data_IF_248943549354
#
_entry.id   IF_248943549354
#
_cell.length_a   1.000
_cell.length_b   1.000
_cell.length_c   1.000
_cell.angle_alpha   90.00
_cell.angle_beta   90.00
_cell.angle_gamma   90.00
#
_symmetry.space_group_name_H-M   'P 1'
#
loop_
_entity.id
_entity.type
_entity.pdbx_description
1 polymer ?
#
# COMPACT_ATOMS: atom_id res chain seq x y z
N UNK A 1 14.08 39.62 3.76
CA UNK A 1 14.28 38.75 4.72
C UNK A 1 12.81 37.82 4.54
N UNK A 2 13.64 36.66 3.61
CA UNK A 2 12.55 35.88 3.33
C UNK A 2 12.07 35.11 4.22
N UNK A 3 10.37 35.22 4.80
CA UNK A 3 10.28 34.70 5.47
C UNK A 3 10.10 32.94 5.93
N UNK A 4 11.31 32.14 6.46
CA UNK A 4 11.32 31.13 6.77
C UNK A 4 10.08 30.48 7.10
N UNK A 5 9.59 29.83 6.39
CA UNK A 5 7.97 29.01 6.86
C UNK A 5 8.64 27.86 7.26
N UNK A 6 9.17 27.89 8.56
CA UNK A 6 9.02 26.71 9.18
C UNK A 6 7.51 26.04 9.05
N UNK A 7 7.42 25.02 7.88
CA UNK A 7 6.85 23.91 7.36
C UNK A 7 6.94 22.89 8.37
N UNK A 8 5.70 22.66 9.02
CA UNK A 8 5.77 21.55 10.33
C UNK A 8 5.87 20.13 9.54
N UNK A 9 7.42 19.77 9.30
CA UNK A 9 7.60 18.61 9.04
C UNK A 9 7.24 17.88 9.51
N UNK A 10 6.30 16.72 9.61
CA UNK A 10 6.46 15.40 10.21
C UNK A 10 7.48 14.67 10.35
N UNK A 11 8.40 14.49 11.21
CA UNK A 11 9.77 14.02 10.96
C UNK A 11 9.58 12.67 11.20
N UNK A 12 8.03 11.60 10.91
CA UNK A 12 8.55 10.76 11.08
C UNK A 12 7.43 9.84 10.19
N UNK A 13 7.61 8.72 9.32
CA UNK A 13 6.32 8.01 8.75
C UNK A 13 5.43 7.97 9.16
N UNK A 14 4.41 8.23 8.59
CA UNK A 14 2.81 7.75 8.98
C UNK A 14 2.37 6.27 9.16
N UNK A 15 3.31 5.06 8.82
CA UNK A 15 2.90 3.89 9.00
C UNK A 15 3.38 3.13 10.46
N UNK A 16 2.24 3.00 10.80
CA UNK A 16 2.30 2.64 12.05
C UNK A 16 3.43 1.86 12.73
N UNK A 17 3.46 1.01 12.39
CA UNK A 17 4.88 0.06 12.26
C UNK A 17 6.36 0.86 12.02
N UNK A 18 6.33 1.79 11.32
CA UNK A 18 7.35 2.13 10.30
C UNK A 18 7.99 3.10 11.33
N UNK A 19 9.21 2.93 11.71
CA UNK A 19 10.14 3.88 12.55
C UNK A 19 11.22 4.78 11.81
N UNK A 20 10.74 4.89 10.76
CA UNK A 20 11.46 5.78 9.63
C UNK A 20 11.41 7.17 10.05
N UNK A 21 12.29 7.66 9.63
CA UNK A 21 12.60 9.22 10.49
C UNK A 21 13.54 10.53 9.47
N UNK A 22 12.86 11.64 9.44
CA UNK A 22 13.99 12.42 8.43
C UNK A 22 15.86 12.36 8.42
N UNK A 23 16.18 11.72 9.61
CA UNK A 23 17.47 11.43 10.33
C UNK A 23 17.82 10.86 9.77
N UNK A 24 17.16 9.32 9.57
CA UNK A 24 17.74 7.89 8.70
C UNK A 24 18.14 8.01 7.05
N UNK A 25 18.22 9.38 6.70
CA UNK A 25 18.46 9.70 4.72
C UNK A 25 17.44 9.29 4.31
N UNK A 26 16.12 8.73 4.75
CA UNK A 26 15.29 8.48 3.65
C UNK A 26 14.01 10.06 3.25
N UNK A 27 13.68 9.87 1.85
CA UNK A 27 12.65 10.57 1.54
C UNK A 27 11.09 10.70 1.94
N UNK A 28 10.86 11.69 2.04
CA UNK A 28 9.17 11.64 2.22
C UNK A 28 8.24 11.94 1.08
N UNK A 29 7.50 11.14 1.02
CA UNK A 29 6.36 11.48 -0.34
C UNK A 29 5.33 12.00 0.73
N UNK A 30 4.32 12.87 0.27
CA UNK A 30 3.21 13.48 1.36
C UNK A 30 2.03 12.55 0.64
N UNK A 31 1.05 12.34 1.05
CA UNK A 31 -0.11 11.28 0.65
C UNK A 31 -1.20 12.70 0.11
N UNK A 32 -1.40 12.41 -1.23
CA UNK A 32 -2.39 13.12 -1.97
C UNK A 32 -3.45 14.14 -1.10
N UNK A 33 -3.34 15.12 -1.65
CA UNK A 33 -4.76 15.99 -0.67
C UNK A 33 -5.29 16.15 -1.65
N UNK A 34 -6.85 16.06 -1.47
CA UNK A 34 -8.08 16.12 -1.95
C UNK A 34 -8.34 17.94 -1.96
N UNK A 35 -7.98 18.60 -3.11
CA UNK A 35 -8.59 19.91 -2.95
C UNK A 35 -10.16 20.15 -2.85
N UNK A 36 -10.64 20.60 -1.55
CA UNK A 36 -11.70 20.71 -1.16
C UNK A 36 -12.68 21.76 -1.90
N UNK A 37 -12.74 22.07 -3.31
CA UNK A 37 -13.40 23.22 -4.22
C UNK A 37 -12.75 23.40 -5.35
N UNK A 38 -13.06 23.48 -6.71
CA UNK A 38 -12.97 24.00 -7.58
C UNK A 38 -14.23 23.33 -8.56
N UNK A 39 -15.36 23.61 -7.93
CA UNK A 39 -16.43 22.98 -8.77
C UNK A 39 -16.66 23.49 -10.06
N UNK A 40 -16.17 23.27 -11.02
CA UNK A 40 -16.52 24.31 -12.37
C UNK A 40 -16.01 23.94 -13.53
N UNK A 41 -14.71 23.11 -13.35
CA UNK A 41 -14.01 22.18 -14.91
C UNK A 41 -13.88 20.78 -14.18
N UNK A 42 -13.83 19.77 -15.08
CA UNK A 42 -13.71 18.52 -15.17
C UNK A 42 -11.99 18.80 -15.15
N UNK A 43 -11.31 18.82 -14.49
CA UNK A 43 -9.60 19.03 -14.58
C UNK A 43 -9.72 17.43 -14.28
N UNK A 44 -8.91 16.96 -15.42
CA UNK A 44 -8.11 15.56 -15.26
C UNK A 44 -7.51 15.45 -14.27
N UNK A 45 -6.24 16.62 -14.12
CA UNK A 45 -5.71 16.24 -12.70
C UNK A 45 -6.39 16.39 -11.43
N UNK A 46 -7.42 17.01 -11.17
CA UNK A 46 -7.98 16.87 -9.98
C UNK A 46 -8.90 15.40 -9.96
N UNK A 47 -9.33 14.65 -10.44
CA UNK A 47 -9.60 12.98 -11.02
C UNK A 47 -8.68 12.32 -10.92
N UNK A 48 -7.39 12.27 -10.90
CA UNK A 48 -6.02 11.54 -11.12
C UNK A 48 -5.31 11.68 -9.96
N UNK A 49 -5.87 12.67 -9.12
CA UNK A 49 -5.73 13.05 -7.32
C UNK A 49 -6.55 11.79 -6.72
N UNK A 50 -7.58 12.15 -7.21
CA UNK A 50 -8.84 11.92 -6.16
C UNK A 50 -8.80 9.97 -6.17
N UNK A 51 -8.34 9.87 -7.91
CA UNK A 51 -8.18 8.06 -7.86
C UNK A 51 -6.99 7.77 -6.91
N UNK A 52 -5.94 8.59 -7.06
CA UNK A 52 -4.17 8.04 -6.46
C UNK A 52 -4.85 8.31 -4.97
N UNK A 53 -5.73 9.20 -4.51
CA UNK A 53 -5.85 9.07 -3.09
C UNK A 53 -6.56 8.28 -2.78
N UNK A 54 -7.78 7.71 -3.40
CA UNK A 54 -8.25 6.57 -3.00
C UNK A 54 -8.09 5.07 -2.70
N UNK A 55 -6.88 5.06 -3.79
CA UNK A 55 -5.94 4.16 -3.60
C UNK A 55 -5.08 3.95 -2.62
N UNK A 56 -4.46 4.89 -2.02
CA UNK A 56 -3.51 5.08 -1.18
C UNK A 56 -4.51 4.56 0.58
N UNK A 57 -5.70 4.99 0.15
CA UNK A 57 -6.39 5.20 1.39
C UNK A 57 -7.37 2.91 1.61
N UNK A 58 -6.89 2.84 0.02
CA UNK A 58 -6.99 1.22 0.43
C UNK A 58 -5.95 0.61 0.34
N UNK A 59 -4.74 1.37 0.40
CA UNK A 59 -3.65 0.44 0.59
C UNK A 59 -3.07 0.53 2.01
N UNK A 60 -3.33 1.85 2.78
CA UNK A 60 -2.83 2.23 4.02
C UNK A 60 -3.79 2.31 5.02
N UNK A 61 -4.97 2.45 4.62
CA UNK A 61 -6.44 2.34 5.87
C UNK A 61 -6.17 1.24 6.98
N UNK A 62 -5.39 0.63 6.62
CA UNK A 62 -5.49 0.00 7.89
C UNK A 62 -4.25 -0.11 8.33
N UNK A 63 -3.15 0.45 8.11
CA UNK A 63 -2.05 0.87 8.78
C UNK A 63 -1.41 2.45 8.72
N UNK A 64 -2.24 3.12 8.43
CA UNK A 64 -1.64 4.51 8.61
C UNK A 64 -3.39 5.59 8.66
N UNK A 65 -3.53 6.25 10.74
CA UNK A 65 -4.43 6.74 10.56
C UNK A 65 -5.11 8.14 9.38
N UNK A 66 -5.65 7.99 8.40
CA UNK A 66 -6.10 8.81 7.23
C UNK A 66 -6.66 10.23 7.94
N UNK A 67 -7.35 10.23 8.83
CA UNK A 67 -7.66 11.29 9.34
C UNK A 67 -7.00 12.48 9.68
N UNK A 68 -5.55 11.97 9.90
CA UNK A 68 -4.46 13.27 10.60
C UNK A 68 -4.01 13.62 8.62
N UNK A 69 -4.03 15.21 9.48
CA UNK A 69 -3.71 15.88 8.17
C UNK A 69 -1.93 15.96 7.84
N UNK A 70 -1.40 16.38 6.35
CA UNK A 70 0.12 16.27 6.18
C UNK A 70 0.51 14.91 6.85
N UNK A 71 -0.24 13.87 6.02
CA UNK A 71 0.81 12.68 6.28
C UNK A 71 1.83 12.24 5.58
N UNK A 72 2.78 12.02 5.70
CA UNK A 72 4.10 11.76 5.03
C UNK A 72 4.65 10.19 5.04
N UNK A 73 4.69 9.34 3.71
CA UNK A 73 5.12 8.22 3.81
C UNK A 73 7.02 8.11 3.38
N UNK A 74 7.62 7.43 3.94
CA UNK A 74 8.88 7.53 3.60
C UNK A 74 9.29 6.35 2.52
N UNK A 75 10.46 6.23 1.52
CA UNK A 75 10.77 6.25 0.24
C UNK A 75 10.99 4.48 0.86
N UNK A 76 10.69 3.66 1.88
CA UNK A 76 10.70 2.60 2.05
C UNK A 76 9.64 2.02 1.53
N UNK A 77 8.80 2.42 1.58
CA UNK A 77 7.17 2.19 1.04
C UNK A 77 6.93 1.89 -0.29
N UNK A 78 8.35 2.69 -1.07
CA UNK A 78 8.21 2.68 -2.78
C UNK A 78 9.39 1.61 -3.24
N UNK A 79 8.97 0.93 -4.84
CA UNK A 79 10.39 0.19 -4.91
C UNK A 79 11.21 1.14 -5.57
N UNK A 80 11.15 2.56 -6.15
CA UNK A 80 12.10 3.60 -6.84
C UNK A 80 12.02 4.68 -5.49
N UNK A 81 11.55 4.02 -4.46
CA UNK A 81 12.12 4.96 -3.11
C UNK A 81 11.17 7.14 -3.14
N UNK A 82 10.29 6.71 -4.17
CA UNK A 82 9.92 8.23 -4.49
C UNK A 82 7.99 7.95 -5.04
N UNK A 83 7.39 8.27 -4.17
CA UNK A 83 6.10 8.43 -5.58
C UNK A 83 6.45 9.13 -6.42
N UNK A 84 5.20 8.10 -7.56
CA UNK A 84 5.14 8.69 -9.07
C UNK A 84 4.78 9.96 -9.00
N UNK A 85 4.90 10.62 -10.62
CA UNK A 85 4.28 11.34 -10.88
C UNK A 85 2.48 11.52 -10.86
N UNK A 86 1.97 12.48 -10.59
CA UNK A 86 0.06 12.41 -10.66
C UNK A 86 -0.40 11.81 -11.84
N UNK A 87 0.38 12.26 -13.08
CA UNK A 87 0.30 11.83 -14.54
C UNK A 87 0.22 10.75 -14.57
N UNK A 88 1.65 9.96 -14.28
CA UNK A 88 2.11 8.58 -14.66
C UNK A 88 1.48 7.51 -13.74
N UNK A 89 0.10 7.09 -14.35
CA UNK A 89 -0.69 6.15 -12.97
C UNK A 89 -0.39 4.78 -13.68
N UNK A 90 0.55 4.17 -14.50
CA UNK A 90 0.92 3.20 -14.73
C UNK A 90 2.14 3.10 -14.21
N UNK A 91 2.76 4.34 -13.29
CA UNK A 91 4.03 3.85 -12.85
C UNK A 91 3.68 2.63 -11.41
N UNK A 92 4.18 1.57 -10.64
CA UNK A 92 4.10 1.18 -10.08
C UNK A 92 4.46 1.88 -8.67
N UNK A 93 4.81 3.19 -8.22
CA UNK A 93 5.09 3.87 -7.26
C UNK A 93 4.18 4.62 -6.91
N UNK A 94 3.00 4.63 -8.18
CA UNK A 94 1.76 5.60 -8.27
C UNK A 94 1.14 5.56 -6.23
N UNK A 95 1.31 3.99 -6.19
CA UNK A 95 0.55 3.84 -4.57
C UNK A 95 1.96 2.91 -3.84
N UNK A 96 1.65 3.61 -2.59
CA UNK A 96 2.61 2.46 -1.70
C UNK A 96 2.61 1.53 -1.93
N UNK A 97 3.10 0.69 -1.84
CA UNK A 97 2.88 -1.27 -1.98
C UNK A 97 3.68 -2.23 -1.58
N UNK A 98 4.98 -1.70 -1.13
CA UNK A 98 5.83 -2.25 -0.34
C UNK A 98 5.88 -2.17 1.85
N UNK A 99 6.44 -2.90 2.16
CA UNK A 99 6.31 -2.81 3.70
C UNK A 99 5.29 -2.20 4.54
N UNK A 100 4.07 -2.48 4.37
CA UNK A 100 2.76 -2.37 4.40
C UNK A 100 2.16 -2.96 6.04
N UNK A 101 2.45 -4.24 5.47
CA UNK A 101 1.90 -5.13 6.84
C UNK A 101 3.29 -5.67 7.78
N UNK A 102 3.31 -5.57 8.86
CA UNK A 102 4.41 -6.02 10.09
C UNK A 102 5.23 -7.36 9.44
N UNK A 103 6.21 -7.21 9.54
CA UNK A 103 7.18 -8.12 8.50
C UNK A 103 6.70 -9.29 9.63
N UNK A 104 6.21 -10.34 9.04
CA UNK A 104 5.90 -12.25 9.37
C UNK A 104 7.61 -12.43 10.13
N UNK A 105 8.40 -11.75 10.27
CA UNK A 105 9.67 -12.37 10.74
C UNK A 105 9.47 -11.93 12.81
N UNK A 106 8.55 -11.22 12.93
CA UNK A 106 8.15 -11.13 14.43
C UNK A 106 6.53 -11.96 14.96
N UNK A 107 6.27 -12.51 13.78
CA UNK A 107 5.38 -13.36 13.98
C UNK A 107 5.97 -14.46 15.28
N UNK A 108 4.97 -14.54 16.60
CA UNK A 108 5.68 -15.80 17.12
C UNK A 108 5.05 -17.01 16.51
N UNK A 109 6.21 -17.98 16.53
CA UNK A 109 5.98 -19.16 15.51
C UNK A 109 4.93 -19.85 16.14
N UNK A 110 3.96 -20.34 15.21
CA UNK A 110 2.98 -21.09 15.40
C UNK A 110 3.28 -22.08 15.48
N UNK A 111 3.44 -23.02 16.88
CA UNK A 111 3.94 -24.08 16.81
C UNK A 111 2.58 -24.87 15.98
N UNK A 112 3.21 -25.80 15.26
CA UNK A 112 1.99 -26.05 14.17
C UNK A 112 1.25 -27.32 15.44
N UNK A 113 0.09 -26.98 15.47
CA UNK A 113 -0.75 -27.70 15.69
C UNK A 113 -0.50 -29.11 15.00
N UNK A 114 -0.90 -30.14 15.00
CA UNK A 114 -0.52 -31.32 14.07
C UNK A 114 -1.83 -31.21 13.55
N UNK A 115 -1.64 -31.14 11.75
CA UNK A 115 -2.89 -31.28 11.04
C UNK A 115 -3.50 -32.34 11.14
N UNK A 116 -4.65 -32.79 11.70
CA UNK A 116 -4.68 -34.38 11.05
C UNK A 116 -5.42 -34.68 9.96
N UNK A 117 -4.69 -35.67 9.56
CA UNK A 117 -3.81 -36.47 8.29
C UNK A 117 -4.98 -36.36 7.15
N UNK A 118 -4.71 -35.80 6.19
CA UNK A 118 -5.76 -36.07 4.73
C UNK A 118 -5.57 -37.93 4.53
N UNK A 119 -7.01 -38.32 4.66
CA UNK A 119 -7.37 -39.73 4.29
C UNK A 119 -6.81 -39.65 2.77
N UNK A 120 -6.55 -40.25 2.05
CA UNK A 120 -5.85 -40.82 0.51
C UNK A 120 -7.32 -40.62 -0.31
N UNK A 121 -7.14 -39.75 -1.24
CA UNK A 121 -8.91 -39.80 -2.47
C UNK A 121 -8.69 -41.07 -3.13
N UNK A 122 -9.76 -41.64 -3.03
CA UNK A 122 -9.72 -43.29 -3.70
C UNK A 122 -9.98 -42.62 -4.79
N UNK A 123 -8.89 -43.50 -5.66
CA UNK A 123 -9.19 -43.42 -7.56
C UNK A 123 -10.66 -43.81 -8.11
N UNK A 124 -11.30 -43.53 -8.59
CA UNK A 124 -12.86 -43.14 -9.10
C UNK A 124 -12.16 -44.49 -10.76
N UNK A 125 -12.42 -45.84 -11.02
CA UNK A 125 -12.72 -46.47 -11.61
C UNK A 125 -12.81 -45.59 -13.31
N UNK A 126 -11.98 -45.53 -13.88
CA UNK A 126 -12.20 -45.34 -15.58
C UNK A 126 -12.80 -46.56 -16.39
N UNK A 127 -13.73 -45.81 -17.31
CA UNK A 127 -14.46 -46.24 -18.17
C UNK A 127 -14.12 -47.04 -19.13
N UNK A 128 -14.27 -48.59 -18.95
CA UNK A 128 -14.20 -48.99 -20.11
C UNK A 128 -14.95 -49.17 -20.85
N UNK A 129 -14.47 -48.70 -22.22
CA UNK A 129 -15.37 -49.09 -23.91
C UNK A 129 -15.53 -50.57 -23.99
N UNK A 130 -16.35 -51.41 -24.26
CA UNK A 130 -16.41 -51.85 -25.47
C UNK A 130 -17.54 -52.34 -26.18
N UNK A 131 -17.40 -52.12 -27.69
CA UNK A 131 -18.06 -51.92 -29.07
C UNK A 131 -18.70 -53.80 -29.51
N UNK A 132 -19.80 -53.29 -29.99
CA UNK A 132 -20.63 -54.61 -31.11
C UNK A 132 -21.10 -55.76 -30.54
N UNK A 133 -21.65 -56.45 -30.66
CA UNK A 133 -22.50 -56.97 -31.56
C UNK A 133 -24.25 -57.28 -32.03
#
# INVERSE_FOLDING_TARGET
METEKKSSYNNRCAVQHCGAKVDDGVTFSQVPKLDAGKTGTVDLLANLKARQRALWETALGKVVDMSVKNLWICSRHFIKGKKARITDSSDPDWVPSLNLEPSEENRPKRTELPQPARKPVEEMPTKQTNRIS
#
